data_IF_676876755865
#
_entry.id   IF_676876755865
#
_cell.length_a   1.000
_cell.length_b   1.000
_cell.length_c   1.000
_cell.angle_alpha   90.00
_cell.angle_beta   90.00
_cell.angle_gamma   90.00
#
_symmetry.space_group_name_H-M   'P 1'
#
loop_
_entity.id
_entity.type
_entity.pdbx_description
1 polymer ?
#
# COMPACT_ATOMS: atom_id res chain seq x y z
N UNK A 1 -18.41 -25.27 -17.74
CA UNK A 1 -17.35 -23.87 -17.00
C UNK A 1 -17.63 -22.72 -17.36
N UNK A 2 -18.52 -22.25 -18.51
CA UNK A 2 -18.69 -20.60 -18.17
C UNK A 2 -19.78 -20.11 -17.14
N UNK A 3 -20.88 -21.30 -15.95
CA UNK A 3 -21.70 -20.75 -15.33
C UNK A 3 -20.79 -20.57 -13.76
N UNK A 4 -19.46 -21.15 -14.02
CA UNK A 4 -18.97 -21.04 -12.57
C UNK A 4 -18.22 -19.21 -13.10
N UNK A 5 -17.78 -18.93 -13.67
CA UNK A 5 -17.58 -17.64 -13.89
C UNK A 5 -18.46 -16.61 -13.69
N UNK A 6 -19.62 -17.17 -14.74
CA UNK A 6 -20.79 -16.44 -14.08
C UNK A 6 -21.09 -16.03 -12.72
N UNK A 7 -21.02 -17.31 -12.34
CA UNK A 7 -21.59 -17.00 -10.84
C UNK A 7 -20.66 -16.05 -9.98
N UNK A 8 -19.40 -16.22 -10.28
CA UNK A 8 -18.26 -15.18 -9.63
C UNK A 8 -18.61 -13.97 -10.12
N UNK A 9 -18.95 -13.35 -11.34
CA UNK A 9 -19.29 -12.46 -11.99
C UNK A 9 -20.51 -11.65 -11.10
N UNK A 10 -21.37 -12.40 -11.33
CA UNK A 10 -22.73 -11.86 -10.22
C UNK A 10 -22.60 -11.99 -9.10
N UNK A 11 -21.74 -12.74 -8.28
CA UNK A 11 -21.48 -12.48 -6.82
C UNK A 11 -20.79 -10.81 -6.86
N UNK A 12 -19.67 -11.06 -7.51
CA UNK A 12 -18.44 -9.73 -7.50
C UNK A 12 -20.10 -8.32 -7.59
N UNK A 13 -20.41 -8.18 -8.42
CA UNK A 13 -21.40 -7.33 -8.95
C UNK A 13 -22.59 -7.37 -7.47
N UNK A 14 -22.90 -8.41 -6.89
CA UNK A 14 -24.10 -7.94 -5.94
C UNK A 14 -23.28 -7.35 -4.48
N UNK A 15 -21.93 -8.08 -4.22
CA UNK A 15 -21.04 -7.50 -3.21
C UNK A 15 -20.94 -6.06 -3.50
N UNK A 16 -20.61 -5.70 -4.80
CA UNK A 16 -20.53 -4.09 -4.95
C UNK A 16 -21.63 -3.39 -4.79
N UNK A 17 -22.67 -3.78 -5.34
CA UNK A 17 -23.80 -2.85 -4.87
C UNK A 17 -24.19 -3.17 -3.47
N UNK A 18 -23.69 -4.01 -2.54
CA UNK A 18 -24.22 -4.28 -1.06
C UNK A 18 -23.51 -2.84 -0.30
N UNK A 19 -22.17 -2.64 -0.87
CA UNK A 19 -21.23 -1.81 0.17
C UNK A 19 -21.23 -0.88 -0.34
N UNK A 20 -21.89 -0.52 -1.75
CA UNK A 20 -21.96 0.80 -1.92
C UNK A 20 -23.13 1.81 -1.86
N UNK A 21 -24.37 0.85 -1.46
CA UNK A 21 -25.71 1.15 -1.17
C UNK A 21 -25.48 1.90 0.55
N UNK A 22 -24.39 1.13 1.36
CA UNK A 22 -23.88 1.65 2.59
C UNK A 22 -23.66 3.78 2.53
N UNK A 23 -24.21 4.14 1.52
CA UNK A 23 -23.53 5.49 1.67
C UNK A 23 -24.06 6.52 2.21
N UNK A 24 -23.98 7.50 2.69
CA UNK A 24 -24.25 8.82 3.67
C UNK A 24 -23.35 9.56 3.10
N UNK A 25 -23.62 11.28 3.82
CA UNK A 25 -22.83 12.16 3.51
C UNK A 25 -21.53 12.43 4.13
N UNK A 26 -21.43 12.14 5.73
CA UNK A 26 -20.21 12.04 6.03
C UNK A 26 -19.02 10.64 4.99
N UNK A 27 -20.01 9.62 4.54
CA UNK A 27 -19.02 8.37 4.07
C UNK A 27 -18.51 9.43 2.58
N UNK A 28 -19.43 9.99 2.07
CA UNK A 28 -19.02 10.48 0.83
C UNK A 28 -17.66 11.69 0.80
N UNK A 29 -17.20 12.21 1.89
CA UNK A 29 -16.63 12.87 1.84
C UNK A 29 -15.11 12.28 2.70
N UNK A 30 -15.63 11.62 3.64
CA UNK A 30 -13.71 10.83 4.19
C UNK A 30 -13.92 9.74 3.14
N UNK A 31 -14.72 9.17 2.49
CA UNK A 31 -14.03 7.54 1.94
C UNK A 31 -13.34 8.79 -0.05
N UNK A 32 -13.91 9.62 -0.25
CA UNK A 32 -13.51 10.46 -1.32
C UNK A 32 -11.87 11.12 -1.01
N UNK A 33 -11.57 11.99 0.47
CA UNK A 33 -10.93 12.31 0.49
C UNK A 33 -9.23 11.47 1.10
N UNK A 34 -10.32 10.15 1.39
CA UNK A 34 -9.27 8.84 2.07
C UNK A 34 -8.57 8.56 1.09
N UNK A 35 -9.15 8.23 -0.38
CA UNK A 35 -8.23 7.67 -1.38
C UNK A 35 -7.91 8.37 -1.94
N UNK A 36 -7.32 9.78 -1.66
CA UNK A 36 -6.89 10.95 -2.40
C UNK A 36 -5.12 11.04 -2.19
N UNK A 37 -4.53 10.30 -2.78
CA UNK A 37 -3.00 10.19 -3.09
C UNK A 37 -2.15 11.44 -2.37
N UNK A 38 -2.60 12.68 -2.67
CA UNK A 38 -2.23 14.11 -2.12
C UNK A 38 -2.09 13.90 -0.59
N UNK A 39 -3.46 13.33 0.20
CA UNK A 39 -3.23 13.17 1.83
C UNK A 39 -2.64 12.48 2.29
N UNK A 40 -2.06 11.56 1.76
CA UNK A 40 -0.66 10.77 1.82
C UNK A 40 0.34 11.53 2.07
N UNK A 41 0.91 12.36 1.81
CA UNK A 41 1.98 12.85 1.12
C UNK A 41 2.99 12.51 2.71
N UNK A 42 1.79 13.40 3.69
CA UNK A 42 3.35 13.08 5.25
C UNK A 42 3.23 11.83 5.64
N UNK A 43 2.22 10.97 5.40
CA UNK A 43 2.52 9.63 5.57
C UNK A 43 4.19 9.23 4.81
N UNK A 44 4.24 8.94 3.58
CA UNK A 44 4.86 8.95 2.89
C UNK A 44 6.68 9.32 3.63
N UNK A 45 6.14 10.53 3.06
CA UNK A 45 7.52 11.31 4.34
C UNK A 45 7.93 10.72 5.27
N UNK A 46 6.95 10.21 6.10
CA UNK A 46 7.37 9.98 7.16
C UNK A 46 8.07 8.64 7.62
N UNK A 47 7.85 7.71 6.29
CA UNK A 47 7.57 6.39 6.11
C UNK A 47 9.51 7.01 5.57
N UNK A 48 9.73 7.78 4.61
CA UNK A 48 10.86 7.26 3.85
C UNK A 48 12.13 8.02 5.20
N UNK A 49 11.68 9.25 6.22
CA UNK A 49 12.26 9.57 7.34
C UNK A 49 12.62 8.65 8.50
N UNK A 50 11.62 7.75 8.39
CA UNK A 50 11.65 6.31 9.61
C UNK A 50 12.80 5.40 8.92
N UNK A 51 12.94 5.24 7.38
CA UNK A 51 13.74 4.31 6.94
C UNK A 51 15.60 5.15 7.30
N UNK A 52 15.04 6.19 6.66
CA UNK A 52 16.67 6.82 6.95
C UNK A 52 17.32 6.39 8.32
N UNK A 53 16.63 7.13 9.48
CA UNK A 53 16.91 7.09 11.02
C UNK A 53 17.04 5.63 11.61
N UNK A 54 16.60 4.56 10.83
CA UNK A 54 16.59 3.42 11.42
C UNK A 54 17.35 2.58 10.63
N UNK A 55 17.83 3.02 9.32
CA UNK A 55 18.90 2.38 9.28
C UNK A 55 20.09 2.80 8.39
N UNK A 56 20.21 3.92 8.76
CA UNK A 56 21.16 5.21 8.31
C UNK A 56 20.90 5.19 6.71
N UNK A 57 21.15 6.45 5.83
CA UNK A 57 21.48 6.90 4.68
C UNK A 57 21.19 6.10 3.77
N UNK A 58 22.47 5.64 3.88
CA UNK A 58 22.51 4.38 2.32
C UNK A 58 21.46 3.71 2.80
N UNK A 59 21.66 2.23 3.38
CA UNK A 59 20.64 1.79 3.28
C UNK A 59 18.93 1.63 3.91
N UNK A 60 18.85 3.03 4.28
CA UNK A 60 17.64 3.91 4.08
C UNK A 60 17.53 4.06 2.82
N UNK A 61 17.82 4.36 1.96
CA UNK A 61 17.72 4.75 0.52
C UNK A 61 17.76 3.82 -0.50
N UNK A 62 18.51 2.64 -0.47
CA UNK A 62 18.15 1.44 -0.56
C UNK A 62 17.01 0.72 -0.46
N UNK A 63 16.32 0.51 0.93
CA UNK A 63 15.00 0.39 0.65
C UNK A 63 14.06 1.33 0.71
N UNK A 64 13.98 2.57 0.91
CA UNK A 64 13.07 3.78 0.11
C UNK A 64 12.99 3.67 -1.38
N UNK A 65 14.31 3.23 -2.11
CA UNK A 65 14.11 2.70 -3.63
C UNK A 65 13.40 1.74 -3.84
N UNK A 66 13.61 0.80 -3.10
CA UNK A 66 12.95 -0.84 -3.16
C UNK A 66 11.28 -0.36 -2.75
N UNK A 67 10.56 0.49 -2.10
CA UNK A 67 9.53 0.49 -1.95
C UNK A 67 8.83 1.65 -3.24
N UNK A 68 9.93 2.11 -3.83
CA UNK A 68 9.65 3.04 -4.58
C UNK A 68 9.08 2.33 -5.83
N UNK A 69 10.12 1.09 -5.85
CA UNK A 69 10.00 0.18 -7.04
C UNK A 69 8.89 -1.09 -7.21
N UNK A 70 8.06 -0.98 -5.80
CA UNK A 70 7.24 -2.37 -5.22
C UNK A 70 5.97 -1.13 -6.36
N UNK A 71 5.97 0.39 -5.62
CA UNK A 71 4.96 0.89 -5.87
C UNK A 71 4.71 0.71 -7.68
N UNK A 72 6.05 1.59 -8.17
CA UNK A 72 5.94 1.25 -9.79
C UNK A 72 5.83 0.32 -10.73
N UNK A 73 6.18 -1.00 -10.10
CA UNK A 73 6.01 -2.54 -10.28
C UNK A 73 4.22 -2.69 -10.83
N UNK A 74 3.61 -2.54 -9.34
CA UNK A 74 2.51 -2.87 -9.10
C UNK A 74 1.64 -1.72 -9.99
N UNK A 75 1.70 -0.54 -10.04
CA UNK A 75 1.13 0.40 -10.97
C UNK A 75 0.79 -0.18 -12.25
N UNK A 76 2.31 -0.34 -12.67
CA UNK A 76 2.78 -0.82 -14.43
C UNK A 76 2.25 -2.45 -14.64
N UNK A 77 2.31 -3.09 -13.81
CA UNK A 77 1.53 -4.45 -14.32
C UNK A 77 0.47 -4.18 -14.07
N UNK A 78 -0.57 -3.29 -13.27
CA UNK A 78 -1.92 -3.35 -13.48
C UNK A 78 -2.46 -2.44 -14.47
N UNK A 79 -1.79 -1.46 -14.51
CA UNK A 79 -2.55 -0.22 -15.96
C UNK A 79 -1.97 -1.12 -17.02
N UNK A 80 -0.71 -1.08 -17.21
CA UNK A 80 0.11 -1.38 -19.04
C UNK A 80 0.01 -2.79 -18.98
N UNK A 81 0.15 -4.38 -18.11
CA UNK A 81 -0.32 -5.25 -18.85
C UNK A 81 -1.59 -5.90 -18.56
N UNK A 82 -1.87 -6.06 -17.29
CA UNK A 82 -3.21 -6.60 -17.03
C UNK A 82 -4.12 -6.10 -17.47
N UNK A 83 -4.05 -4.80 -17.25
CA UNK A 83 -5.65 -4.30 -17.76
C UNK A 83 -5.91 -4.10 -19.51
N UNK A 84 -5.60 -4.32 -19.79
CA UNK A 84 -5.63 -3.83 -21.61
C UNK A 84 -5.83 -5.59 -21.79
N UNK A 85 -5.41 -6.07 -21.79
CA UNK A 85 -5.62 -7.78 -21.82
C UNK A 85 -7.26 -8.38 -21.44
N UNK A 86 -7.24 -7.68 -19.87
CA UNK A 86 -8.46 -8.64 -19.77
C UNK A 86 -10.16 -7.57 -19.97
N UNK A 87 -9.72 -6.12 -20.35
CA UNK A 87 -10.67 -5.20 -20.42
C UNK A 87 -11.68 -4.43 -19.92
N UNK A 88 -12.15 -5.25 -18.78
CA UNK A 88 -12.97 -5.53 -17.79
C UNK A 88 -13.25 -4.00 -17.46
N UNK A 89 -14.98 -3.42 -17.85
CA UNK A 89 -15.33 -2.13 -17.58
C UNK A 89 -15.48 -2.33 -16.22
N UNK A 90 -15.35 -0.63 -15.56
CA UNK A 90 -15.28 -0.42 -14.14
C UNK A 90 -17.12 -0.51 -14.17
N UNK A 91 -17.87 -0.49 -13.15
CA UNK A 91 -19.08 -0.44 -12.16
C UNK A 91 -19.60 0.88 -12.68
N UNK A 92 -18.59 2.30 -12.90
CA UNK A 92 -19.34 3.43 -12.80
C UNK A 92 -18.89 3.72 -14.22
N UNK A 93 -18.49 3.22 -15.44
CA UNK A 93 -18.60 3.43 -16.68
C UNK A 93 -19.55 3.16 -17.13
N UNK A 94 -20.11 4.24 -18.16
CA UNK A 94 -21.67 4.77 -18.31
C UNK A 94 -21.90 3.64 -19.12
N UNK A 95 -20.46 2.89 -19.99
CA UNK A 95 -21.06 1.71 -20.97
C UNK A 95 -21.49 0.24 -20.25
N UNK A 96 -21.45 0.31 -18.93
CA UNK A 96 -21.98 -1.23 -18.29
C UNK A 96 -23.29 -0.91 -17.67
N UNK A 97 -23.97 -1.66 -18.15
CA UNK A 97 -25.09 -1.79 -17.50
C UNK A 97 -25.85 -1.60 -16.26
N UNK A 98 -24.56 -2.32 -15.35
CA UNK A 98 -25.05 -1.79 -13.50
C UNK A 98 -24.32 -0.65 -13.52
N UNK A 99 -23.28 -0.01 -13.86
CA UNK A 99 -23.76 1.75 -13.58
C UNK A 99 -24.78 2.77 -13.08
N UNK A 100 -26.07 2.26 -14.02
CA UNK A 100 -27.27 2.82 -13.84
C UNK A 100 -27.63 2.45 -12.27
N UNK A 101 -27.32 1.52 -11.41
CA UNK A 101 -27.65 1.34 -9.82
C UNK A 101 -26.31 1.80 -8.79
N UNK A 102 -25.00 2.20 -9.73
CA UNK A 102 -24.21 2.37 -8.77
C UNK A 102 -24.28 3.61 -8.39
N UNK A 103 -24.00 4.00 -7.17
CA UNK A 103 -24.66 5.10 -6.24
C UNK A 103 -22.47 6.06 -6.95
N UNK A 104 -22.59 7.10 -7.88
CA UNK A 104 -21.36 7.71 -7.97
C UNK A 104 -21.50 8.68 -6.81
N UNK A 105 -20.11 8.81 -6.02
CA UNK A 105 -19.59 10.25 -5.35
C UNK A 105 -18.99 10.86 -6.19
N UNK A 106 -19.31 12.59 -5.86
CA UNK A 106 -18.74 13.75 -7.00
C UNK A 106 -18.97 12.94 -8.29
N UNK A 107 -19.02 13.08 -9.07
CA UNK A 107 -19.54 12.38 -10.68
C UNK A 107 -17.88 11.82 -11.03
N UNK A 108 -17.14 11.44 -10.06
CA UNK A 108 -15.88 10.30 -10.08
C UNK A 108 -16.01 9.22 -10.70
N UNK A 109 -15.85 9.06 -11.59
CA UNK A 109 -15.87 7.79 -11.96
C UNK A 109 -14.75 6.67 -12.76
N UNK A 110 -13.71 7.39 -12.51
CA UNK A 110 -12.13 6.66 -13.19
C UNK A 110 -12.52 6.47 -14.37
N UNK A 111 -11.24 6.24 -15.19
CA UNK A 111 -11.02 5.47 -16.89
C UNK A 111 -11.85 4.10 -16.98
N UNK A 112 -12.50 4.27 -18.03
CA UNK A 112 -12.66 2.99 -18.52
C UNK A 112 -12.75 1.52 -18.04
N UNK A 113 -11.86 0.96 -17.88
CA UNK A 113 -11.50 -0.33 -17.65
C UNK A 113 -11.16 -0.65 -16.14
N UNK A 114 -11.41 -1.19 -14.68
CA UNK A 114 -11.17 -1.20 -14.19
C UNK A 114 -9.88 -2.35 -13.52
N UNK A 115 -10.02 -3.92 -13.95
CA UNK A 115 -9.46 -4.71 -13.63
C UNK A 115 -8.06 -5.17 -14.00
N UNK A 116 -7.36 -5.16 -13.05
CA UNK A 116 -7.45 -5.22 -11.47
C UNK A 116 -6.75 -3.75 -11.49
N UNK A 117 -7.12 -3.70 -9.68
CA UNK A 117 -7.03 -2.22 -9.12
C UNK A 117 -5.65 -1.96 -8.67
N UNK A 118 -5.33 -0.55 -9.41
CA UNK A 118 -3.89 -0.22 -9.30
C UNK A 118 -4.14 -0.12 -7.47
N UNK A 119 -4.91 0.96 -7.37
CA UNK A 119 -5.36 1.66 -6.09
C UNK A 119 -4.68 -0.19 -5.07
N UNK A 120 -5.72 -0.78 -5.06
CA UNK A 120 -5.24 -2.17 -4.37
C UNK A 120 -4.16 -2.50 -4.28
N UNK A 121 -3.06 -3.00 -5.38
CA UNK A 121 -1.85 -3.10 -6.07
C UNK A 121 -0.67 -2.31 -5.35
N UNK A 122 -0.69 -0.52 -5.19
CA UNK A 122 -0.06 0.08 -4.62
C UNK A 122 -0.12 0.21 -2.74
N UNK A 123 -1.16 0.05 -2.45
CA UNK A 123 -0.95 0.47 -0.77
C UNK A 123 -0.97 -1.26 -0.66
N UNK A 124 -1.34 -2.27 -0.88
CA UNK A 124 -1.56 -3.81 -0.48
C UNK A 124 0.50 -3.82 -0.83
N UNK A 125 1.45 -3.82 -1.47
CA UNK A 125 2.46 -4.05 -2.11
C UNK A 125 3.13 -2.79 -1.28
N UNK A 126 2.96 -1.21 -1.26
CA UNK A 126 3.78 -0.70 -0.28
C UNK A 126 3.50 -1.16 1.44
N UNK A 127 2.36 -2.04 2.00
CA UNK A 127 2.14 -2.23 3.61
C UNK A 127 3.16 -3.56 3.55
N UNK A 128 3.43 -4.11 2.47
CA UNK A 128 3.61 -5.88 2.66
C UNK A 128 5.27 -5.56 2.61
N UNK A 129 5.66 -4.55 1.39
CA UNK A 129 7.56 -4.39 1.32
C UNK A 129 7.92 -4.11 2.76
N UNK A 130 7.40 -2.47 3.14
CA UNK A 130 7.55 -1.95 4.66
C UNK A 130 7.42 -2.79 5.46
N UNK A 131 6.52 -3.49 5.98
CA UNK A 131 6.13 -4.69 6.78
C UNK A 131 7.35 -5.57 7.44
N UNK A 132 7.75 -6.40 5.87
CA UNK A 132 9.43 -7.03 5.35
C UNK A 132 10.67 -6.37 6.53
N UNK A 133 10.60 -4.60 5.98
CA UNK A 133 11.55 -4.22 6.08
C UNK A 133 11.74 -3.52 7.43
N UNK A 134 10.60 -3.05 8.02
CA UNK A 134 10.41 -2.28 9.70
C UNK A 134 10.55 -3.46 10.65
N UNK A 135 9.64 -4.70 10.42
CA UNK A 135 9.02 -5.45 11.14
C UNK A 135 8.95 -5.31 12.60
N UNK A 136 8.32 -4.49 12.64
CA UNK A 136 6.94 -3.76 13.58
C UNK A 136 5.01 -4.25 13.63
N UNK A 137 5.26 -4.92 14.54
CA UNK A 137 3.85 -5.04 14.82
C UNK A 137 2.57 -4.03 14.35
N UNK A 138 3.04 -2.83 15.36
CA UNK A 138 1.79 -1.15 15.21
C UNK A 138 2.07 -1.25 14.07
N UNK A 139 3.35 -1.06 13.44
CA UNK A 139 3.39 -0.22 11.95
C UNK A 139 2.54 -1.60 10.79
N UNK A 140 2.85 -2.98 10.87
CA UNK A 140 2.32 -3.56 10.19
C UNK A 140 0.86 -3.52 10.48
N UNK A 141 0.13 -3.69 11.65
CA UNK A 141 -1.62 -3.09 11.94
C UNK A 141 -2.20 -2.18 10.69
N UNK A 142 -1.64 -0.78 11.40
CA UNK A 142 -1.91 0.18 10.73
C UNK A 142 -1.60 0.25 9.06
N UNK A 143 -0.71 -0.05 8.62
CA UNK A 143 -0.29 -0.06 7.14
C UNK A 143 -1.90 -0.99 6.32
N UNK A 144 -2.00 -2.24 6.97
CA UNK A 144 -2.62 -3.14 6.23
C UNK A 144 -4.20 -2.87 6.55
N UNK A 145 -4.65 -2.25 7.93
CA UNK A 145 -6.03 -1.79 8.13
C UNK A 145 -5.69 -0.25 6.92
N UNK A 146 -4.72 0.85 6.63
CA UNK A 146 -5.10 1.69 5.77
C UNK A 146 -5.16 1.36 4.40
N UNK A 147 -4.58 0.35 4.05
CA UNK A 147 -4.51 -0.53 2.56
C UNK A 147 -6.48 -0.96 2.54
N UNK A 148 -6.47 -1.48 3.63
CA UNK A 148 -7.71 -2.32 3.52
C UNK A 148 -9.31 -1.08 3.64
N UNK A 149 -8.79 0.00 4.39
CA UNK A 149 -9.84 1.35 4.17
C UNK A 149 -9.97 1.63 2.48
N UNK A 150 -8.38 1.78 2.11
CA UNK A 150 -8.51 2.37 0.70
C UNK A 150 -9.10 1.41 -0.32
N UNK A 151 -8.78 -0.13 0.06
CA UNK A 151 -10.20 -1.05 -0.89
C UNK A 151 -11.16 -0.79 -0.81
N UNK A 152 -11.87 -0.43 0.40
CA UNK A 152 -13.65 -0.13 0.74
C UNK A 152 -13.89 1.25 0.25
N UNK A 153 -12.67 2.13 0.04
CA UNK A 153 -13.41 3.50 -0.43
C UNK A 153 -13.55 3.34 -2.22
N UNK A 154 -12.49 2.45 -2.98
CA UNK A 154 -13.10 2.24 -3.94
C UNK A 154 -14.43 1.29 -4.46
N UNK A 155 -14.65 0.65 -3.97
CA UNK A 155 -16.02 0.37 -3.67
C UNK A 155 -17.26 0.97 -2.98
N UNK A 156 -16.99 1.79 -2.40
CA UNK A 156 -17.59 2.53 -1.87
C UNK A 156 -17.68 3.92 -2.94
N UNK A 157 -16.37 3.91 -3.94
CA UNK A 157 -17.10 5.27 -4.72
C UNK A 157 -17.80 4.69 -6.02
N UNK A 158 -18.05 3.22 -5.88
CA UNK A 158 -18.55 3.10 -7.49
C UNK A 158 -17.77 2.63 -8.07
N UNK A 159 -15.98 2.22 -8.44
CA UNK A 159 -14.88 2.61 -8.96
C UNK A 159 -14.41 1.10 -9.56
N UNK A 160 -14.42 0.29 -8.85
CA UNK A 160 -13.73 -1.41 -8.71
C UNK A 160 -15.19 -2.10 -7.63
N UNK A 161 -14.84 -3.27 -8.75
CA UNK A 161 -15.10 -4.77 -7.88
C UNK A 161 -14.58 -5.30 -6.76
N UNK A 162 -15.01 -5.44 -6.30
CA UNK A 162 -14.24 -6.57 -4.91
C UNK A 162 -12.99 -7.33 -5.39
N UNK A 163 -13.43 -8.12 -6.96
CA UNK A 163 -12.73 -9.03 -7.64
C UNK A 163 -11.27 -8.11 -8.21
N UNK A 164 -11.49 -7.25 -8.73
CA UNK A 164 -10.55 -6.20 -9.21
C UNK A 164 -9.60 -5.83 -8.15
N UNK A 165 -9.98 -5.80 -6.96
CA UNK A 165 -9.05 -5.41 -5.70
C UNK A 165 -7.93 -6.49 -5.17
N UNK A 166 -8.97 -7.73 -5.03
CA UNK A 166 -8.40 -8.59 -4.44
C UNK A 166 -7.15 -9.09 -5.62
N UNK A 167 -7.45 -9.07 -7.09
CA UNK A 167 -6.47 -9.24 -7.60
C UNK A 167 -5.40 -8.52 -7.59
N UNK A 168 -5.63 -7.35 -7.60
CA UNK A 168 -4.92 -5.60 -7.42
C UNK A 168 -3.71 -6.36 -6.23
N UNK A 169 -4.54 -6.45 -4.94
CA UNK A 169 -3.52 -6.83 -3.27
C UNK A 169 -2.76 -7.95 -4.16
N UNK A 170 -3.00 -9.16 -4.77
CA UNK A 170 -1.96 -10.11 -5.30
C UNK A 170 -0.65 -9.33 -5.84
N UNK A 171 -1.21 -8.50 -6.73
CA UNK A 171 0.11 -8.23 -7.69
C UNK A 171 0.82 -7.55 -7.08
N UNK A 172 -0.03 -6.81 -6.13
CA UNK A 172 0.94 -5.97 -5.20
C UNK A 172 1.85 -6.20 -4.58
N UNK A 173 1.51 -7.69 -3.84
CA UNK A 173 2.26 -8.49 -2.91
C UNK A 173 2.90 -9.26 -3.26
N UNK A 174 3.21 -9.47 -4.89
CA UNK A 174 4.06 -10.16 -5.70
C UNK A 174 5.35 -9.38 -6.11
N UNK A 175 5.14 -8.11 -6.31
CA UNK A 175 5.75 -6.64 -6.54
C UNK A 175 6.77 -6.87 -5.24
N UNK A 176 5.90 -6.61 -3.91
CA UNK A 176 6.93 -6.57 -3.01
C UNK A 176 7.47 -7.69 -2.57
N UNK A 177 7.35 -8.58 -2.61
CA UNK A 177 8.42 -9.72 -2.52
C UNK A 177 9.61 -10.16 -2.89
N UNK A 178 9.15 -9.41 -4.44
CA UNK A 178 10.26 -8.92 -5.34
C UNK A 178 11.21 -8.23 -5.10
N UNK A 179 10.50 -6.89 -4.93
CA UNK A 179 11.67 -5.43 -4.62
C UNK A 179 12.44 -6.23 -3.41
N UNK A 180 11.70 -6.28 -2.19
CA UNK A 180 12.49 -6.75 -0.82
C UNK A 180 13.14 -7.59 -1.30
N UNK A 181 13.34 -8.78 -2.04
CA UNK A 181 14.61 -9.93 -2.19
C UNK A 181 15.93 -8.68 -2.88
N UNK A 182 15.39 -8.24 -4.19
CA UNK A 182 16.25 -7.39 -4.59
C UNK A 182 17.21 -6.34 -3.39
N UNK A 183 16.25 -5.50 -2.74
CA UNK A 183 16.58 -4.37 -2.01
C UNK A 183 17.75 -5.56 -1.17
N UNK A 184 17.28 -6.38 -0.88
CA UNK A 184 17.99 -7.50 0.25
C UNK A 184 19.65 -7.18 -0.60
N UNK A 185 19.52 -8.08 -1.59
CA UNK A 185 20.30 -8.48 -2.66
C UNK A 185 21.87 -6.95 -2.72
N UNK A 186 20.87 -5.90 -3.01
CA UNK A 186 21.81 -4.33 -3.11
C UNK A 186 22.56 -4.29 -1.43
N UNK A 187 21.97 -4.82 -0.39
CA UNK A 187 22.42 -4.60 0.44
C UNK A 187 23.46 -5.17 1.01
N UNK A 188 23.49 -6.00 0.75
CA UNK A 188 24.59 -7.38 0.72
C UNK A 188 25.28 -6.81 0.36
N UNK A 189 25.81 -6.60 -0.95
CA UNK A 189 26.55 -5.98 -2.36
C UNK A 189 27.34 -4.86 -1.69
N UNK A 190 26.82 -3.74 -1.29
CA UNK A 190 27.15 -2.41 -0.48
C UNK A 190 28.06 -2.59 1.02
N UNK A 191 27.52 -3.75 1.45
CA UNK A 191 28.13 -4.27 3.07
C UNK A 191 29.59 -4.98 2.52
N UNK A 192 29.59 -6.05 1.79
CA UNK A 192 30.58 -6.53 1.38
C UNK A 192 31.85 -5.07 0.88
N UNK A 193 31.09 -4.57 0.01
CA UNK A 193 32.26 -3.14 -0.38
C UNK A 193 32.96 -2.79 1.11
N UNK A 194 31.78 -2.57 1.83
CA UNK A 194 32.08 -1.24 2.52
C UNK A 194 33.39 -2.37 3.42
N UNK A 195 33.22 -2.89 4.11
CA UNK A 195 34.31 -3.99 4.75
C UNK A 195 35.59 -3.95 4.14
N UNK A 196 35.67 -3.54 2.25
CA UNK A 196 36.84 -4.37 1.71
C UNK A 196 37.48 -2.39 0.98
N UNK A 197 37.00 -1.43 1.68
CA UNK A 197 37.52 0.01 1.61
C UNK A 197 37.49 0.67 2.91
N UNK A 198 38.47 0.79 3.07
CA UNK A 198 39.03 1.46 4.76
C UNK A 198 38.39 3.03 3.89
N UNK A 199 37.55 3.80 4.79
CA UNK A 199 37.20 4.93 4.73
C UNK A 199 37.43 5.81 3.82
N UNK A 200 36.05 6.04 2.71
CA UNK A 200 36.21 7.07 1.38
C UNK A 200 35.57 8.35 1.74
N UNK A 201 36.13 9.50 2.24
CA UNK A 201 35.50 10.87 2.89
C UNK A 201 35.19 10.92 4.22
N UNK A 202 36.52 10.60 5.01
CA UNK A 202 36.79 10.96 6.48
C UNK A 202 35.41 10.53 7.23
N UNK A 203 34.09 10.74 7.17
CA UNK A 203 32.71 10.07 7.57
C UNK A 203 32.92 8.96 8.22
N UNK A 204 33.62 8.88 9.62
CA UNK A 204 33.50 7.93 10.63
C UNK A 204 32.27 7.43 10.17
N UNK A 205 31.76 6.81 9.55
CA UNK A 205 30.74 5.84 9.41
C UNK A 205 30.08 5.28 10.77
N UNK A 206 29.29 5.97 11.37
CA UNK A 206 29.10 5.36 12.92
C UNK A 206 29.03 3.37 12.93
N UNK A 207 29.72 2.88 13.56
CA UNK A 207 29.99 1.18 13.71
C UNK A 207 28.88 1.02 14.98
N UNK A 208 27.49 1.53 14.58
CA UNK A 208 26.51 0.88 15.47
C UNK A 208 26.48 -1.03 14.69
N UNK A 209 26.73 -1.36 16.28
CA UNK A 209 26.75 -2.86 16.25
C UNK A 209 25.08 -3.01 15.36
N UNK A 210 25.16 -4.24 14.50
CA UNK A 210 23.85 -4.77 14.19
C UNK A 210 23.11 -5.36 14.81
N UNK A 211 22.19 -4.32 15.20
CA UNK A 211 20.71 -4.94 16.26
C UNK A 211 19.96 -5.21 15.33
N UNK A 212 19.99 -5.62 14.01
CA UNK A 212 19.40 -6.50 13.13
C UNK A 212 20.52 -8.12 12.87
N UNK A 213 19.95 -9.12 13.15
CA UNK A 213 20.50 -10.38 13.25
C UNK A 213 20.62 -10.39 12.36
N UNK A 214 22.11 -11.25 11.64
CA UNK A 214 22.71 -11.46 10.73
C UNK A 214 22.35 -12.26 9.59
N UNK A 215 21.65 -11.65 8.48
CA UNK A 215 21.30 -12.60 7.19
C UNK A 215 22.15 -13.93 6.83
N UNK A 216 23.52 -13.70 7.50
CA UNK A 216 24.17 -15.16 6.86
C UNK A 216 24.51 -15.87 7.80
N UNK A 217 23.51 -16.61 8.24
CA UNK A 217 23.91 -17.97 8.89
C UNK A 217 22.95 -18.81 10.06
N UNK A 218 21.63 -18.30 10.05
CA UNK A 218 21.16 -19.03 10.68
C UNK A 218 20.05 -18.70 10.34
N UNK A 219 18.77 -19.67 10.24
CA UNK A 219 17.54 -19.37 10.03
C UNK A 219 16.95 -18.90 10.99
N UNK A 220 17.09 -18.04 11.56
CA UNK A 220 17.01 -17.33 13.01
C UNK A 220 15.27 -16.85 13.13
N UNK A 221 14.53 -17.42 14.25
CA UNK A 221 13.25 -16.74 14.41
C UNK A 221 13.31 -15.19 13.93
N UNK A 222 11.95 -15.08 13.20
CA UNK A 222 11.91 -13.93 13.27
C UNK A 222 11.07 -12.92 14.43
N UNK A 223 12.32 -12.13 14.51
CA UNK A 223 11.63 -11.48 15.76
C UNK A 223 11.04 -10.02 15.30
N UNK A 224 9.22 -10.25 15.34
CA UNK A 224 8.78 -8.95 15.15
C UNK A 224 8.38 -8.04 16.41
N UNK A 225 8.73 -7.37 16.37
CA UNK A 225 8.31 -5.86 17.02
C UNK A 225 7.13 -5.90 17.92
N UNK A 226 6.58 -6.09 19.53
CA UNK A 226 5.33 -6.38 19.63
C UNK A 226 4.98 -4.78 20.04
N UNK A 227 3.73 -4.73 20.31
CA UNK A 227 2.57 -3.57 20.72
C UNK A 227 3.29 -2.95 22.18
N UNK A 228 3.80 -4.01 22.97
CA UNK A 228 4.43 -3.40 24.27
C UNK A 228 5.99 -2.97 24.39
N UNK A 229 6.30 -3.11 23.22
CA UNK A 229 8.34 -2.74 22.67
C UNK A 229 8.09 -1.19 22.98
N UNK A 230 9.47 -0.61 23.91
CA UNK A 230 9.86 0.86 23.44
C UNK A 230 9.64 1.31 21.83
N UNK A 231 9.62 2.65 22.01
CA UNK A 231 9.22 3.54 20.89
C UNK A 231 10.47 2.99 20.29
N UNK A 232 9.74 3.31 18.24
CA UNK A 232 11.12 3.00 17.44
C UNK A 232 10.72 3.76 16.75
N UNK A 233 11.98 4.49 15.47
CA UNK A 233 11.35 4.88 14.47
C UNK A 233 10.07 4.61 13.60
N UNK A 234 9.96 3.09 13.05
CA UNK A 234 9.46 3.08 12.59
C UNK A 234 7.60 3.11 12.84
N UNK A 235 7.18 3.63 14.28
CA UNK A 235 6.26 3.68 14.53
C UNK A 235 5.62 5.46 14.48
N UNK A 236 6.58 5.93 14.25
CA UNK A 236 6.72 7.62 13.84
C UNK A 236 5.45 7.41 12.84
N UNK A 237 5.64 7.01 11.48
CA UNK A 237 4.60 6.54 10.46
C UNK A 237 3.25 6.46 11.05
N UNK A 238 3.37 5.70 12.02
CA UNK A 238 1.71 5.34 12.35
C UNK A 238 1.54 6.54 13.06
N UNK A 239 1.83 7.53 13.78
CA UNK A 239 1.48 8.51 14.57
C UNK A 239 0.82 9.26 13.48
N UNK A 240 1.67 9.47 12.53
CA UNK A 240 1.62 10.53 11.75
C UNK A 240 0.25 10.38 10.25
N UNK A 241 -0.04 8.83 10.33
CA UNK A 241 -0.71 8.46 10.02
C UNK A 241 -2.36 8.21 10.56
N UNK A 242 -2.76 8.43 11.92
CA UNK A 242 -3.45 8.13 12.50
C UNK A 242 -3.85 9.45 12.74
N UNK A 243 -2.79 10.95 12.81
CA UNK A 243 -3.24 11.96 12.77
C UNK A 243 -4.14 12.72 11.47
N UNK A 244 -3.31 12.28 10.50
CA UNK A 244 -3.99 12.15 9.02
C UNK A 244 -5.71 11.71 9.09
N UNK A 245 -5.76 10.55 9.87
CA UNK A 245 -7.39 10.40 9.43
C UNK A 245 -8.57 10.74 10.69
N UNK A 246 -7.66 11.24 11.88
CA UNK A 246 -8.41 12.12 12.67
C UNK A 246 -8.74 13.68 11.98
N UNK A 247 -7.82 14.09 11.22
CA UNK A 247 -8.08 15.46 10.56
C UNK A 247 -9.11 15.22 9.33
N UNK A 248 -9.11 13.78 9.04
CA UNK A 248 -9.90 13.70 7.61
C UNK A 248 -11.55 13.41 8.48
N UNK A 249 -11.56 12.69 9.42
CA UNK A 249 -12.68 12.44 10.60
C UNK A 249 -13.52 13.81 10.70
N UNK A 250 -12.47 14.64 11.00
CA UNK A 250 -13.29 16.22 11.55
C UNK A 250 -13.60 17.01 10.24
N UNK A 251 -12.83 16.78 9.07
CA UNK A 251 -12.98 17.62 7.87
C UNK A 251 -14.71 17.00 7.84
N UNK A 252 -14.52 15.42 7.42
CA UNK A 252 -16.04 15.07 6.82
C UNK A 252 -17.09 15.49 7.90
N UNK A 253 -16.80 15.49 9.41
CA UNK A 253 -17.88 15.87 10.37
C UNK A 253 -18.34 17.29 10.13
N UNK A 254 -17.29 18.31 9.96
CA UNK A 254 -17.60 19.29 9.77
C UNK A 254 -18.48 19.60 8.23
N UNK A 255 -18.36 19.21 7.62
CA UNK A 255 -18.59 18.81 5.75
C UNK A 255 -20.58 18.84 5.83
N UNK A 256 -20.57 18.20 7.26
CA UNK A 256 -22.02 17.59 7.18
C UNK A 256 -23.10 18.41 8.27
N UNK A 257 -22.23 19.18 9.23
CA UNK A 257 -22.68 20.40 9.95
C UNK A 257 -22.83 21.50 9.26
#
# INVERSE_FOLDING_TARGET
MTWFFDLILDLDAHLLLMLNSLRNEFGDVFMYDFSGKWVWIGFYLTIFYALVRRFGFVRGLIYAFGAALTVAFADQMCASVIRPLVGRMRPSNLENPLSAFVNIVNNYRGGPNGFPSCHAANTFGLALYTTFVFRNLRFCAFVFLWALVNCWSRMYLGVHYPGDLLVGAIVGCVGAFVCYFLAGLMQNHVTRRGTSRGSFLGVRMYNEQPTSPDIAGKVGVWSIRRFGDPFDWSDFPVIVGVVTVICLLVKATLAVL
#
